data_IF_247519933741
#
_entry.id   IF_247519933741
#
_cell.length_a   1.000
_cell.length_b   1.000
_cell.length_c   1.000
_cell.angle_alpha   90.00
_cell.angle_beta   90.00
_cell.angle_gamma   90.00
#
_symmetry.space_group_name_H-M   'P 1'
#
loop_
_entity.id
_entity.type
_entity.pdbx_description
1 polymer ?
#
# COMPACT_ATOMS: atom_id res chain seq x y z
N UNK A 1 9.28 6.82 -15.53
CA UNK A 1 10.56 7.26 -14.60
C UNK A 1 11.32 6.49 -14.86
N UNK A 2 11.34 5.09 -13.99
CA UNK A 2 12.52 3.92 -14.13
C UNK A 2 13.47 4.09 -15.41
N UNK A 3 12.61 3.23 -16.42
CA UNK A 3 13.14 3.20 -18.09
C UNK A 3 14.17 4.87 -18.69
N UNK A 4 13.34 5.35 -18.17
CA UNK A 4 13.92 6.89 -18.56
C UNK A 4 15.29 7.11 -17.82
N UNK A 5 15.64 6.62 -16.89
CA UNK A 5 16.56 6.68 -15.94
C UNK A 5 17.53 5.94 -15.60
N UNK A 6 16.91 4.66 -16.92
CA UNK A 6 17.85 3.31 -16.12
C UNK A 6 18.69 2.65 -15.32
N UNK A 7 17.12 2.97 -14.71
CA UNK A 7 16.85 1.94 -13.42
C UNK A 7 16.74 0.92 -13.39
N UNK A 8 17.29 -0.28 -12.66
CA UNK A 8 16.70 -1.62 -12.75
C UNK A 8 16.10 -1.90 -12.44
N UNK A 9 15.31 -3.10 -13.44
CA UNK A 9 14.06 -3.45 -13.47
C UNK A 9 14.44 -5.32 -13.30
N UNK A 10 13.91 -5.98 -12.03
CA UNK A 10 14.04 -7.62 -11.81
C UNK A 10 12.97 -8.30 -13.02
N UNK A 11 13.76 -9.23 -13.79
CA UNK A 11 12.97 -9.76 -14.51
C UNK A 11 11.89 -10.83 -13.81
N UNK A 12 12.45 -11.50 -12.50
CA UNK A 12 11.57 -12.25 -11.67
C UNK A 12 11.26 -11.49 -10.25
N UNK A 13 9.89 -11.70 -9.34
CA UNK A 13 9.59 -11.29 -8.18
C UNK A 13 10.73 -11.51 -7.09
N UNK A 14 11.38 -10.61 -6.44
CA UNK A 14 12.09 -10.80 -5.35
C UNK A 14 12.53 -9.32 -4.76
N UNK A 15 13.17 -9.37 -3.39
CA UNK A 15 13.93 -7.91 -2.75
C UNK A 15 15.07 -7.68 -3.59
N UNK A 16 15.36 -6.80 -3.72
CA UNK A 16 16.45 -5.79 -4.24
C UNK A 16 17.42 -5.68 -3.46
N UNK A 17 18.24 -5.16 -3.45
CA UNK A 17 19.59 -4.75 -2.62
C UNK A 17 19.31 -4.65 -1.37
N UNK A 18 19.98 -5.16 0.06
CA UNK A 18 19.63 -4.27 0.73
C UNK A 18 19.59 -2.47 1.34
N UNK A 19 20.86 -2.13 0.92
CA UNK A 19 21.18 -0.71 0.84
C UNK A 19 20.52 0.20 0.04
N UNK A 20 19.84 -0.26 -1.14
CA UNK A 20 19.21 0.18 -1.81
C UNK A 20 17.49 0.06 -1.36
N UNK A 21 17.05 -1.23 -0.71
CA UNK A 21 15.71 -1.52 -0.44
C UNK A 21 15.82 -0.62 0.84
N UNK A 22 16.94 -0.41 1.87
CA UNK A 22 17.23 0.66 2.95
C UNK A 22 16.82 2.35 2.31
N UNK A 23 17.69 2.48 1.15
CA UNK A 23 17.26 4.06 0.93
C UNK A 23 15.79 3.59 -0.07
N UNK A 24 15.27 3.22 -0.33
CA UNK A 24 13.52 3.25 -0.77
C UNK A 24 13.00 3.87 0.81
N UNK A 25 13.07 2.58 1.46
CA UNK A 25 12.36 2.57 3.10
C UNK A 25 12.82 3.87 3.65
N UNK A 26 13.42 4.98 3.26
CA UNK A 26 13.61 6.25 3.72
C UNK A 26 13.02 7.10 2.66
N UNK A 27 12.86 6.81 1.75
CA UNK A 27 12.01 8.07 1.11
C UNK A 27 10.78 8.06 1.26
N UNK A 28 10.25 6.27 1.41
CA UNK A 28 8.49 6.24 1.91
C UNK A 28 9.00 7.14 3.41
N UNK A 29 9.43 6.89 4.12
CA UNK A 29 9.78 7.60 5.44
C UNK A 29 9.68 8.87 5.76
N UNK A 30 10.63 9.90 4.80
CA UNK A 30 10.51 11.01 4.38
C UNK A 30 8.91 11.79 3.88
N UNK A 31 8.36 11.21 2.90
CA UNK A 31 7.39 11.44 2.37
C UNK A 31 5.93 11.76 3.04
N UNK A 32 6.03 10.14 4.10
CA UNK A 32 4.98 10.39 4.99
C UNK A 32 5.27 11.57 6.68
N UNK A 33 6.48 12.06 6.40
CA UNK A 33 6.90 12.80 7.38
C UNK A 33 6.05 13.88 7.00
N UNK A 34 6.01 14.10 5.19
CA UNK A 34 6.16 15.37 4.59
C UNK A 34 4.55 15.50 4.84
N UNK A 35 3.55 14.47 4.52
CA UNK A 35 2.47 14.26 4.71
C UNK A 35 1.86 14.38 6.01
N UNK A 36 2.28 14.14 7.16
CA UNK A 36 2.13 14.07 8.62
C UNK A 36 2.54 15.94 8.82
N UNK A 37 3.62 16.24 8.26
CA UNK A 37 3.88 17.79 8.90
C UNK A 37 2.85 18.85 7.98
N UNK A 38 2.24 18.31 6.82
CA UNK A 38 0.98 18.99 5.96
C UNK A 38 -0.09 18.99 6.87
N UNK A 39 -0.19 18.19 7.35
CA UNK A 39 -1.59 17.79 8.43
C UNK A 39 -1.40 17.98 9.67
N UNK A 40 -0.28 18.75 10.27
CA UNK A 40 -0.35 19.29 11.40
C UNK A 40 0.29 18.21 12.43
N UNK A 41 1.14 17.18 12.11
CA UNK A 41 1.64 16.08 12.80
C UNK A 41 3.01 16.10 13.31
N UNK A 42 3.69 15.19 13.63
CA UNK A 42 4.95 14.82 13.77
C UNK A 42 5.34 13.55 14.56
N UNK A 43 6.09 12.66 13.94
CA UNK A 43 6.85 11.33 14.39
C UNK A 43 6.66 11.83 16.14
N UNK A 44 6.55 10.80 16.68
CA UNK A 44 7.07 10.87 18.25
C UNK A 44 8.08 9.47 19.09
N UNK A 45 9.10 9.72 18.45
CA UNK A 45 10.49 8.17 18.57
C UNK A 45 9.69 7.56 20.16
N UNK A 46 9.99 8.50 21.20
CA UNK A 46 9.57 7.58 22.17
C UNK A 46 8.19 6.94 22.45
N UNK A 47 7.24 7.35 21.83
CA UNK A 47 5.51 7.20 21.76
C UNK A 47 5.53 5.91 20.57
N UNK A 48 6.58 6.25 19.33
CA UNK A 48 5.95 5.40 18.17
C UNK A 48 5.02 5.81 17.60
N UNK A 49 4.32 6.98 17.17
CA UNK A 49 3.42 7.52 16.81
C UNK A 49 3.32 9.06 16.11
N UNK A 50 2.48 8.80 15.73
CA UNK A 50 2.19 10.45 15.04
C UNK A 50 1.45 11.20 16.15
N UNK A 51 1.91 12.39 16.41
CA UNK A 51 1.25 13.04 17.81
C UNK A 51 0.31 14.38 16.94
N UNK A 52 -0.10 15.38 17.68
CA UNK A 52 -0.46 16.75 17.01
C UNK A 52 0.45 17.50 17.00
N UNK A 53 1.19 18.27 16.64
CA UNK A 53 2.09 19.69 16.74
C UNK A 53 1.24 20.62 17.09
N UNK A 54 2.23 21.16 18.64
CA UNK A 54 1.44 22.02 19.40
C UNK A 54 1.84 23.82 18.86
N UNK A 55 3.03 23.42 17.47
CA UNK A 55 3.79 24.57 16.72
C UNK A 55 1.99 25.94 16.84
N UNK A 56 2.08 26.68 17.13
CA UNK A 56 0.88 27.96 17.03
C UNK A 56 1.55 28.51 15.39
N UNK A 57 0.44 28.19 14.62
CA UNK A 57 0.57 29.07 13.63
C UNK A 57 0.78 28.06 12.22
N UNK A 58 0.29 26.76 12.47
CA UNK A 58 0.17 25.84 11.36
C UNK A 58 -0.35 25.81 11.16
N UNK A 59 -1.60 26.50 9.42
CA UNK A 59 -2.26 26.32 8.64
C UNK A 59 -1.78 24.62 8.11
N UNK A 60 -2.97 24.33 8.56
CA UNK A 60 -3.58 22.76 7.09
C UNK A 60 -2.93 22.65 5.95
N UNK A 61 -1.97 22.55 5.63
CA UNK A 61 -1.41 22.95 4.13
C UNK A 61 -1.64 21.28 3.36
N UNK A 62 -3.02 21.72 2.81
CA UNK A 62 -3.67 20.93 1.79
C UNK A 62 -3.00 21.05 0.53
N UNK A 63 -2.14 21.57 -0.15
CA UNK A 63 -1.77 21.20 -1.14
C UNK A 63 -0.50 20.09 -1.09
N UNK A 64 0.47 20.91 0.24
CA UNK A 64 2.07 20.51 0.55
C UNK A 64 1.83 18.44 1.17
N UNK A 65 0.02 18.37 1.43
CA UNK A 65 -0.58 17.12 1.65
C UNK A 65 -0.90 16.29 0.86
N UNK A 66 -1.21 17.22 -0.67
CA UNK A 66 -1.71 16.55 -2.30
C UNK A 66 -0.18 15.78 -2.45
N UNK A 67 0.65 16.41 -2.16
CA UNK A 67 2.24 16.46 -3.06
C UNK A 67 2.95 14.83 -2.19
N UNK A 68 2.66 15.39 -0.92
CA UNK A 68 2.98 14.05 -0.45
C UNK A 68 2.56 12.69 -0.66
N UNK A 69 1.18 12.70 -0.72
CA UNK A 69 0.65 11.82 -0.60
C UNK A 69 0.73 11.25 -2.29
N UNK A 70 1.24 11.94 -3.29
CA UNK A 70 1.42 11.40 -5.06
C UNK A 70 2.57 10.98 -4.72
N UNK A 71 3.51 11.53 -4.02
CA UNK A 71 4.96 11.11 -3.84
C UNK A 71 5.06 9.93 -3.36
N UNK A 72 4.35 9.60 -1.78
CA UNK A 72 4.39 8.31 -1.48
C UNK A 72 3.79 7.25 -2.24
N UNK A 73 2.91 7.56 -3.03
CA UNK A 73 2.54 6.85 -4.17
C UNK A 73 3.87 6.14 -4.91
N UNK A 74 4.07 7.36 -5.62
CA UNK A 74 5.19 7.44 -6.61
C UNK A 74 6.89 6.39 -5.75
N UNK A 75 6.73 6.50 -4.85
CA UNK A 75 7.84 5.81 -4.64
C UNK A 75 7.56 4.43 -3.88
N UNK A 76 6.35 4.13 -3.99
CA UNK A 76 5.44 3.02 -3.24
C UNK A 76 5.98 2.23 -4.87
N UNK A 77 4.84 2.07 -5.97
CA UNK A 77 5.20 2.15 -6.74
C UNK A 77 6.54 1.49 -7.67
N UNK A 78 7.24 2.38 -7.72
CA UNK A 78 8.51 2.69 -7.87
C UNK A 78 9.63 1.26 -7.12
N UNK A 79 9.57 1.26 -5.84
CA UNK A 79 9.49 -0.01 -5.12
C UNK A 79 9.29 -1.58 -5.29
N UNK A 80 7.95 -1.39 -5.64
CA UNK A 80 6.92 -2.68 -6.64
C UNK A 80 7.95 -3.06 -7.59
N UNK A 81 8.02 -1.89 -8.79
CA UNK A 81 8.60 -1.81 -10.05
C UNK A 81 10.00 -2.59 -9.95
N UNK A 82 10.85 -2.08 -8.88
CA UNK A 82 12.55 -2.59 -8.86
C UNK A 82 12.52 -4.12 -8.20
N UNK A 83 11.31 -4.13 -7.67
CA UNK A 83 10.89 -5.81 -7.14
C UNK A 83 10.56 -6.91 -7.88
N UNK A 84 10.17 -5.84 -8.99
CA UNK A 84 9.99 -6.87 -10.16
C UNK A 84 8.12 -7.09 -9.93
N UNK A 85 7.81 -6.79 -9.45
CA UNK A 85 6.28 -6.83 -8.75
C UNK A 85 5.13 -6.58 -10.29
N UNK A 86 5.72 -5.68 -11.11
CA UNK A 86 5.18 -5.51 -12.06
C UNK A 86 5.60 -6.30 -13.61
N UNK A 87 6.19 -7.52 -13.30
CA UNK A 87 6.07 -8.68 -13.76
C UNK A 87 4.81 -9.34 -14.64
N UNK A 88 4.19 -9.77 -15.94
CA UNK A 88 3.33 -10.58 -16.09
C UNK A 88 3.48 -11.69 -15.76
N UNK A 89 2.07 -12.36 -15.26
CA UNK A 89 1.74 -13.49 -14.66
C UNK A 89 0.50 -13.72 -15.69
N UNK A 90 0.42 -15.56 -15.70
CA UNK A 90 -1.06 -15.73 -16.47
C UNK A 90 -1.71 -16.01 -15.29
N UNK A 91 -3.00 -15.82 -15.26
CA UNK A 91 -3.75 -16.09 -14.02
C UNK A 91 -4.86 -16.61 -14.70
N UNK A 92 -5.67 -17.37 -14.09
CA UNK A 92 -6.96 -17.83 -14.78
C UNK A 92 -8.09 -17.01 -13.74
N UNK A 93 -9.49 -16.04 -14.37
CA UNK A 93 -10.42 -15.32 -13.95
C UNK A 93 -11.45 -15.78 -14.90
N UNK A 94 -12.71 -15.94 -13.28
CA UNK A 94 -13.87 -15.85 -14.24
C UNK A 94 -14.16 -14.23 -14.57
N UNK A 95 -14.85 -14.59 -16.10
CA UNK A 95 -15.51 -13.60 -16.57
C UNK A 95 -16.97 -13.82 -16.88
N UNK A 96 -18.24 -13.22 -16.41
CA UNK A 96 -19.35 -13.37 -16.61
C UNK A 96 -19.37 -12.32 -17.79
N UNK A 97 -19.80 -13.01 -18.93
CA UNK A 97 -20.44 -12.56 -19.94
C UNK A 97 -22.30 -12.77 -20.32
N UNK A 98 -22.95 -11.97 -19.99
CA UNK A 98 -24.55 -11.96 -20.00
C UNK A 98 -24.68 -12.88 -18.56
N UNK A 99 -25.57 -14.39 -19.20
CA UNK A 99 -25.89 -14.94 -18.00
C UNK A 99 -24.59 -16.27 -17.81
N UNK A 100 -23.62 -16.53 -18.54
CA UNK A 100 -22.63 -17.20 -18.94
C UNK A 100 -21.55 -17.23 -17.92
N UNK A 101 -21.02 -17.89 -16.99
CA UNK A 101 -19.19 -17.81 -16.56
C UNK A 101 -18.23 -18.57 -16.94
N UNK A 102 -17.38 -17.97 -17.62
CA UNK A 102 -16.53 -18.91 -17.95
C UNK A 102 -14.98 -18.55 -17.25
N UNK A 103 -14.45 -19.77 -17.85
CA UNK A 103 -12.72 -19.25 -16.86
C UNK A 103 -11.53 -18.88 -18.05
N UNK A 104 -11.52 -17.54 -18.00
CA UNK A 104 -10.10 -17.19 -19.09
C UNK A 104 -8.86 -17.12 -18.55
N UNK A 105 -7.57 -17.46 -19.00
CA UNK A 105 -6.82 -17.43 -19.11
C UNK A 105 -5.98 -15.28 -19.38
N UNK A 106 -5.43 -15.26 -18.14
CA UNK A 106 -5.66 -13.53 -18.45
C UNK A 106 -4.50 -13.04 -18.26
N UNK A 107 -3.36 -12.65 -19.01
CA UNK A 107 -2.04 -11.62 -18.08
C UNK A 107 -2.73 -10.67 -17.87
N UNK A 108 -2.22 -10.86 -16.23
CA UNK A 108 -1.95 -9.43 -15.35
C UNK A 108 -0.71 -9.48 -14.69
N UNK A 109 -0.23 -8.58 -14.46
CA UNK A 109 1.01 -8.02 -13.21
C UNK A 109 0.77 -8.94 -11.88
N UNK A 110 1.82 -8.92 -11.50
CA UNK A 110 2.20 -9.70 -10.18
C UNK A 110 1.31 -8.56 -9.23
N UNK A 111 1.23 -7.42 -9.03
CA UNK A 111 1.11 -6.57 -8.03
C UNK A 111 -0.33 -5.84 -8.75
N UNK A 112 -1.15 -6.23 -9.52
CA UNK A 112 -2.32 -6.06 -10.22
C UNK A 112 -3.28 -7.19 -9.45
N UNK A 113 -2.88 -8.37 -9.70
CA UNK A 113 -3.41 -9.43 -8.84
C UNK A 113 -3.56 -9.95 -7.31
N UNK A 114 -2.41 -9.24 -6.57
CA UNK A 114 -2.00 -9.28 -5.51
C UNK A 114 -2.91 -7.91 -4.75
N UNK A 115 -3.14 -6.73 -5.68
CA UNK A 115 -3.96 -5.82 -5.11
C UNK A 115 -5.36 -6.08 -5.38
N UNK A 116 -6.03 -7.07 -6.36
CA UNK A 116 -7.22 -7.78 -6.08
C UNK A 116 -7.82 -8.57 -5.16
N UNK A 117 -6.56 -9.56 -4.89
CA UNK A 117 -6.91 -10.06 -3.75
C UNK A 117 -7.10 -9.59 -2.23
N UNK A 118 -5.91 -8.90 -2.04
CA UNK A 118 -5.99 -7.78 -0.58
C UNK A 118 -7.36 -6.94 -1.04
N UNK A 119 -8.18 -6.51 -1.82
CA UNK A 119 -8.82 -5.81 -1.98
C UNK A 119 -10.24 -6.19 -1.61
N UNK A 120 -10.37 -8.02 -2.60
CA UNK A 120 -11.23 -8.90 -2.07
C UNK A 120 -11.59 -9.02 -0.43
N UNK A 121 -10.20 -9.31 0.17
CA UNK A 121 -9.96 -9.95 1.45
C UNK A 121 -10.69 -8.20 2.53
N UNK A 122 -10.04 -7.52 2.20
CA UNK A 122 -10.53 -6.21 3.00
C UNK A 122 -12.00 -5.62 2.95
N UNK A 123 -12.60 -6.13 1.11
CA UNK A 123 -13.74 -5.81 1.68
C UNK A 123 -15.02 -6.94 2.47
N UNK A 124 -14.26 -7.96 3.09
CA UNK A 124 -15.21 -9.00 4.33
C UNK A 124 -14.84 -8.29 5.75
N UNK A 125 -14.07 -7.48 5.80
CA UNK A 125 -13.90 -6.80 7.05
C UNK A 125 -15.36 -5.89 7.36
N UNK A 126 -15.32 -5.68 9.03
CA UNK A 126 -16.47 -5.05 9.09
C UNK A 126 -16.11 -3.91 9.99
N UNK A 127 -16.88 -2.87 10.11
CA UNK A 127 -16.29 -1.50 11.12
C UNK A 127 -16.74 -1.78 12.28
N UNK A 128 -15.43 -1.43 13.37
CA UNK A 128 -15.38 -1.35 14.98
C UNK A 128 -16.89 -0.87 15.16
N UNK A 129 -17.53 -1.85 16.10
CA UNK A 129 -18.47 -0.84 16.60
C UNK A 129 -18.22 0.07 17.95
N UNK A 130 -17.30 -0.77 18.42
CA UNK A 130 -16.76 0.19 19.71
C UNK A 130 -15.27 -0.17 19.56
N UNK A 131 -15.04 0.71 20.97
CA UNK A 131 -13.18 0.87 20.32
C UNK A 131 -12.77 -0.01 20.79
N UNK A 132 -13.17 -0.70 22.10
CA UNK A 132 -12.90 -2.01 22.70
C UNK A 132 -12.60 -3.22 21.34
N UNK A 133 -13.48 -3.10 19.80
CA UNK A 133 -13.70 -3.85 19.01
C UNK A 133 -12.39 -3.96 18.53
N UNK A 134 -11.14 -2.51 18.02
CA UNK A 134 -10.00 -2.30 17.54
C UNK A 134 -9.16 -2.20 18.29
N UNK A 135 -7.46 -2.91 17.55
CA UNK A 135 -6.56 -2.61 17.93
C UNK A 135 -5.87 -1.30 18.89
N UNK A 136 -6.97 -0.16 17.82
CA UNK A 136 -6.47 1.06 17.91
C UNK A 136 -7.11 2.15 18.54
N UNK A 137 -8.05 1.30 19.20
CA UNK A 137 -9.24 1.99 20.35
C UNK A 137 -9.81 2.81 19.36
N UNK A 138 -10.46 2.66 18.37
CA UNK A 138 -10.76 3.58 17.33
C UNK A 138 -12.12 2.97 16.96
N UNK A 139 -13.46 3.75 16.69
CA UNK A 139 -14.27 3.11 15.80
C UNK A 139 -14.09 3.22 14.46
N UNK A 140 -13.29 3.91 13.81
CA UNK A 140 -12.84 4.44 12.37
C UNK A 140 -12.25 3.27 11.88
N UNK A 141 -12.09 2.12 12.98
CA UNK A 141 -11.30 1.18 12.37
C UNK A 141 -12.10 0.27 11.97
N UNK A 142 -11.58 -0.84 10.45
CA UNK A 142 -11.88 -1.83 10.55
C UNK A 142 -11.41 -3.20 10.88
N UNK A 143 -12.33 -3.52 11.21
CA UNK A 143 -11.64 -5.39 11.78
C UNK A 143 -12.01 -6.32 11.12
N UNK A 144 -11.15 -7.47 11.65
CA UNK A 144 -11.31 -8.67 10.82
C UNK A 144 -12.94 -9.71 12.02
N UNK A 145 -13.83 -9.69 10.87
CA UNK A 145 -14.65 -10.72 11.41
C UNK A 145 -13.97 -12.41 11.90
N UNK A 146 -14.60 -12.89 12.47
CA UNK A 146 -14.61 -14.10 12.83
C UNK A 146 -14.29 -15.21 11.67
N UNK A 147 -13.60 -15.84 11.96
CA UNK A 147 -13.24 -16.90 10.55
C UNK A 147 -12.93 -16.26 9.39
N UNK A 148 -12.30 -14.77 9.71
CA UNK A 148 -11.86 -13.92 8.56
C UNK A 148 -10.01 -14.92 7.81
N UNK A 149 -9.99 -15.13 6.54
CA UNK A 149 -8.67 -15.10 6.06
C UNK A 149 -8.01 -14.18 5.53
N UNK A 150 -6.42 -14.37 5.37
CA UNK A 150 -5.57 -13.49 4.45
C UNK A 150 -5.91 -13.81 3.45
N UNK A 151 -5.41 -13.05 2.70
CA UNK A 151 -5.40 -13.46 0.78
C UNK A 151 -4.03 -14.40 0.60
N UNK A 152 -4.46 -15.18 0.01
CA UNK A 152 -2.77 -15.81 -0.45
C UNK A 152 -2.14 -15.41 -1.45
N UNK A 153 -1.00 -14.73 -1.39
CA UNK A 153 -0.27 -14.01 -1.93
C UNK A 153 0.82 -14.86 -2.57
N UNK A 154 0.91 -16.27 -2.36
CA UNK A 154 2.70 -16.71 -1.66
C UNK A 154 2.46 -17.32 -3.27
N UNK A 155 1.30 -17.51 -3.99
CA UNK A 155 1.53 -18.30 -5.18
C UNK A 155 1.44 -17.74 -6.56
N UNK A 156 1.44 -16.09 -6.27
CA UNK A 156 2.02 -15.09 -7.16
C UNK A 156 3.26 -14.97 -7.50
N UNK A 157 4.12 -15.21 -6.11
CA UNK A 157 6.14 -15.47 -6.22
C UNK A 157 6.85 -16.21 -7.22
#
# INVERSE_FOLDING_TARGET
FHRKFGLPNRKKAGFIERDYMKMRLNFLMEELTELATSCGFYFHDGLKQFVPSNKRGRVNDLEGALDALVDLQYVLLGTAYLMGMFNEKRVVMEVEEGHTTSLCPVNVTIFEEAWRRVQAANMTKVRARRKSDSKRDSTFDVVKPEGWKPPQLGELL
#
